data_IF_416166511017
#
_entry.id   IF_416166511017
#
_cell.length_a   1.000
_cell.length_b   1.000
_cell.length_c   1.000
_cell.angle_alpha   90.00
_cell.angle_beta   90.00
_cell.angle_gamma   90.00
#
_symmetry.space_group_name_H-M   'P 1'
#
loop_
_entity.id
_entity.type
_entity.pdbx_description
1 polymer ?
#
# COMPACT_ATOMS: atom_id res chain seq x y z
N UNK A 1 8.72 12.64 7.12
CA UNK A 1 7.51 12.86 6.75
C UNK A 1 7.25 12.11 5.58
N UNK A 2 7.53 12.43 4.51
CA UNK A 2 7.27 12.31 3.33
C UNK A 2 6.81 10.66 2.99
N UNK A 3 7.45 9.83 3.79
CA UNK A 3 7.62 8.30 3.73
C UNK A 3 6.54 8.04 4.65
N UNK A 4 6.09 8.62 5.58
CA UNK A 4 5.22 8.13 6.44
C UNK A 4 3.62 8.74 5.62
N UNK A 5 3.46 9.79 5.12
CA UNK A 5 2.90 10.16 3.91
C UNK A 5 2.17 9.33 2.61
N UNK A 6 3.32 8.70 2.11
CA UNK A 6 3.29 7.65 1.39
C UNK A 6 2.86 6.55 1.49
N UNK A 7 3.33 5.63 2.52
CA UNK A 7 2.52 4.67 3.31
C UNK A 7 1.36 4.64 3.53
N UNK A 8 1.00 5.93 3.76
CA UNK A 8 -0.57 6.22 3.76
C UNK A 8 -1.15 5.89 2.39
N UNK A 9 -0.98 6.92 1.44
CA UNK A 9 -1.72 6.13 0.42
C UNK A 9 -1.52 5.11 -0.32
N UNK A 10 -0.33 4.53 -0.20
CA UNK A 10 0.07 3.40 -0.32
C UNK A 10 -1.07 2.09 0.23
N UNK A 11 -1.10 2.63 1.76
CA UNK A 11 -2.46 1.81 2.37
C UNK A 11 -3.66 2.12 1.62
N UNK A 12 -4.25 2.97 1.48
CA UNK A 12 -5.51 3.60 1.01
C UNK A 12 -5.60 2.66 0.08
N UNK A 13 -4.83 2.97 -1.46
CA UNK A 13 -4.69 2.10 -3.07
C UNK A 13 -4.90 0.55 -2.48
N UNK A 14 -4.13 -0.03 -2.00
CA UNK A 14 -4.17 -1.04 -1.33
C UNK A 14 -5.75 -1.42 -1.30
N UNK A 15 -6.22 -0.96 -0.39
CA UNK A 15 -7.80 -1.29 0.45
C UNK A 15 -9.16 -1.00 -0.53
N UNK A 16 -8.20 0.11 -1.46
CA UNK A 16 -9.16 0.51 -2.62
C UNK A 16 -9.40 -0.56 -3.58
N UNK A 17 -7.77 -1.33 -3.80
CA UNK A 17 -8.42 -2.02 -5.11
C UNK A 17 -8.60 -3.11 -4.69
N UNK A 18 -8.12 -3.78 -3.44
CA UNK A 18 -8.42 -5.21 -2.91
C UNK A 18 -9.91 -5.58 -2.03
N UNK A 19 -10.30 -4.37 -1.82
CA UNK A 19 -11.88 -4.58 -0.88
C UNK A 19 -12.87 -3.85 -1.66
N UNK A 20 -12.26 -2.55 -1.96
CA UNK A 20 -13.76 -1.10 -1.82
C UNK A 20 -14.55 -1.53 -3.46
N UNK A 21 -13.45 -1.65 -4.32
CA UNK A 21 -14.02 -1.60 -5.74
C UNK A 21 -14.25 -3.34 -6.32
N UNK A 22 -13.36 -4.28 -5.58
CA UNK A 22 -14.58 -5.53 -6.26
C UNK A 22 -15.34 -5.90 -5.15
N UNK A 23 -15.72 -5.40 -3.86
CA UNK A 23 -17.04 -5.66 -3.03
C UNK A 23 -18.13 -4.75 -3.35
N UNK A 24 -17.79 -3.62 -4.06
CA UNK A 24 -19.18 -2.62 -3.93
C UNK A 24 -19.36 -2.16 -5.64
N UNK A 25 -18.33 -2.06 -6.49
CA UNK A 25 -18.61 -2.04 -7.71
C UNK A 25 -18.68 -3.36 -9.02
N UNK A 26 -18.24 -4.45 -8.03
CA UNK A 26 -17.99 -5.86 -8.61
C UNK A 26 -17.73 -5.87 -9.82
N UNK A 27 -15.76 -5.04 -9.59
CA UNK A 27 -14.78 -4.97 -10.56
C UNK A 27 -14.14 -5.93 -9.86
N UNK A 28 -13.85 -7.09 -10.92
CA UNK A 28 -12.80 -8.07 -10.92
C UNK A 28 -11.44 -7.34 -9.87
N UNK A 29 -10.97 -8.01 -8.59
CA UNK A 29 -10.18 -7.85 -7.87
C UNK A 29 -8.49 -7.58 -8.84
N UNK A 30 -8.24 -6.46 -9.52
CA UNK A 30 -6.50 -6.81 -10.19
C UNK A 30 -5.52 -7.25 -9.08
N UNK A 31 -5.39 -8.27 -9.14
CA UNK A 31 -4.02 -9.10 -8.56
C UNK A 31 -2.84 -8.41 -9.28
N UNK A 32 -2.82 -7.83 -10.09
CA UNK A 32 -1.72 -6.86 -10.27
C UNK A 32 -1.17 -6.14 -9.74
N UNK A 33 -2.24 -5.14 -9.80
CA UNK A 33 -2.47 -3.86 -9.17
C UNK A 33 -2.15 -3.96 -7.51
N UNK A 34 -3.05 -4.94 -6.86
CA UNK A 34 -3.11 -5.70 -5.82
C UNK A 34 -1.31 -6.04 -5.01
N UNK A 35 -1.03 -6.67 -6.16
CA UNK A 35 0.66 -7.11 -5.70
C UNK A 35 1.65 -5.69 -5.52
N UNK A 36 1.42 -4.80 -6.86
CA UNK A 36 2.40 -3.80 -6.45
C UNK A 36 2.36 -3.29 -5.61
N UNK A 37 1.20 -2.85 -5.06
CA UNK A 37 0.61 -2.02 -4.06
C UNK A 37 1.13 -2.57 -3.08
N UNK A 38 1.19 -4.29 -2.66
CA UNK A 38 1.94 -4.91 -1.42
C UNK A 38 3.38 -4.23 -1.33
N UNK A 39 4.06 -4.67 -2.71
CA UNK A 39 5.88 -4.42 -2.63
C UNK A 39 6.03 -2.89 -2.54
N UNK A 40 5.04 -1.76 -2.79
CA UNK A 40 5.87 -0.07 -2.65
C UNK A 40 4.98 -0.36 -0.56
N UNK A 41 4.17 -0.63 -0.48
CA UNK A 41 3.89 -1.00 1.05
C UNK A 41 5.29 -1.49 2.01
N UNK A 42 5.62 -2.49 1.39
CA UNK A 42 6.67 -3.06 2.41
C UNK A 42 8.31 -2.36 1.98
N UNK A 43 8.41 -1.79 1.09
CA UNK A 43 9.69 -0.89 0.43
C UNK A 43 9.68 0.06 1.28
N UNK A 44 8.41 0.87 1.66
CA UNK A 44 8.48 1.92 2.60
C UNK A 44 8.54 1.42 3.55
N UNK A 45 7.78 0.60 4.08
CA UNK A 45 7.87 -0.07 5.27
C UNK A 45 9.55 -0.17 5.80
N UNK A 46 10.04 -0.80 5.26
CA UNK A 46 11.48 -0.79 4.99
C UNK A 46 12.26 -0.05 5.59
N UNK A 47 12.06 1.41 4.67
CA UNK A 47 12.97 2.56 4.73
C UNK A 47 12.74 3.05 6.00
N UNK A 48 11.11 3.23 6.40
CA UNK A 48 10.65 4.08 7.93
C UNK A 48 11.68 3.06 8.90
N UNK A 49 11.36 1.62 8.80
CA UNK A 49 12.18 1.02 9.79
C UNK A 49 13.53 1.10 10.28
N UNK A 50 14.53 1.22 8.82
CA UNK A 50 15.69 1.35 8.80
C UNK A 50 16.40 2.57 9.08
N UNK A 51 15.42 3.79 8.95
CA UNK A 51 15.52 5.21 9.70
C UNK A 51 15.16 5.19 10.90
N UNK A 52 14.07 4.62 11.73
CA UNK A 52 14.32 4.71 12.68
C UNK A 52 14.78 3.48 13.90
N UNK A 53 15.10 2.97 13.11
CA UNK A 53 16.34 1.76 14.12
C UNK A 53 17.83 2.71 13.77
N UNK A 54 17.76 3.72 13.43
CA UNK A 54 19.34 4.74 13.29
C UNK A 54 19.25 6.07 14.03
N UNK A 55 17.75 6.07 15.15
CA UNK A 55 17.52 6.76 16.25
C UNK A 55 17.67 6.67 17.07
#
# INVERSE_FOLDING_TARGET
MIYRFLLIMATFIFILNLFVLPTFFAIESDNTGTFIGLIIIVVILNHLLKNNAKN
#
